data_IF_582680928668
#
_entry.id   IF_582680928668
#
_cell.length_a   1.000
_cell.length_b   1.000
_cell.length_c   1.000
_cell.angle_alpha   90.00
_cell.angle_beta   90.00
_cell.angle_gamma   90.00
#
_symmetry.space_group_name_H-M   'P 1'
#
loop_
_entity.id
_entity.type
_entity.pdbx_description
1 polymer ?
#
# COMPACT_ATOMS: atom_id res chain seq x y z
N UNK A 1 16.76 72.85 -17.51
CA UNK A 1 15.88 71.85 -16.75
C UNK A 1 17.15 71.22 -16.50
N UNK A 2 17.87 71.14 -15.10
CA UNK A 2 19.12 70.22 -14.97
C UNK A 2 18.78 68.88 -14.84
N UNK A 3 19.01 67.51 -15.37
CA UNK A 3 19.24 66.61 -14.52
C UNK A 3 19.92 65.93 -13.66
N UNK A 4 19.73 65.69 -12.62
CA UNK A 4 20.28 65.19 -11.91
C UNK A 4 20.31 63.55 -11.86
N UNK A 5 21.83 63.43 -12.10
CA UNK A 5 21.98 61.46 -12.15
C UNK A 5 22.32 61.19 -11.01
N UNK A 6 21.69 60.14 -10.14
CA UNK A 6 21.80 59.87 -8.81
C UNK A 6 22.76 58.40 -8.64
N UNK A 7 23.78 58.66 -9.03
CA UNK A 7 24.72 57.55 -8.48
C UNK A 7 24.30 56.62 -7.04
N UNK A 8 23.75 55.31 -7.71
CA UNK A 8 23.75 54.43 -6.75
C UNK A 8 25.17 53.69 -6.50
N UNK A 9 25.73 54.24 -5.21
CA UNK A 9 27.03 53.27 -5.07
C UNK A 9 26.66 52.45 -4.26
N UNK A 10 26.74 50.92 -4.77
CA UNK A 10 26.38 49.65 -4.45
C UNK A 10 27.65 49.60 -3.53
N UNK A 11 26.97 49.79 -1.93
CA UNK A 11 28.21 48.55 -0.91
C UNK A 11 28.50 47.63 -1.28
N UNK A 12 29.58 47.44 -0.80
CA UNK A 12 30.70 46.14 -1.06
C UNK A 12 30.29 45.77 -0.31
N UNK A 13 30.12 44.14 -0.61
CA UNK A 13 29.62 43.22 0.35
C UNK A 13 30.47 43.21 1.62
N UNK A 14 30.03 43.07 2.86
CA UNK A 14 30.45 42.57 4.14
C UNK A 14 30.92 41.49 3.82
N UNK A 15 32.44 41.59 4.59
CA UNK A 15 33.30 40.27 4.54
C UNK A 15 32.85 39.51 5.17
N UNK A 16 32.63 38.35 4.90
CA UNK A 16 32.12 36.97 5.38
C UNK A 16 32.69 36.84 6.82
N UNK A 17 31.90 36.52 7.62
CA UNK A 17 32.84 36.24 9.26
C UNK A 17 33.63 34.66 8.66
N UNK A 18 34.77 34.09 9.13
CA UNK A 18 35.69 33.35 9.15
C UNK A 18 34.80 32.29 9.93
N UNK A 19 34.39 31.54 9.51
CA UNK A 19 33.96 30.57 9.99
C UNK A 19 34.88 29.11 9.93
N UNK A 20 35.93 29.42 10.01
CA UNK A 20 36.57 27.95 10.31
C UNK A 20 36.08 26.70 10.65
N UNK A 21 35.30 26.21 9.64
CA UNK A 21 34.93 25.22 9.51
C UNK A 21 36.19 24.24 9.44
N UNK A 22 36.66 23.75 10.87
CA UNK A 22 37.51 22.61 10.43
C UNK A 22 36.37 21.26 10.15
N UNK A 23 36.13 21.07 8.78
CA UNK A 23 36.05 19.84 8.12
C UNK A 23 37.03 19.02 8.39
N UNK A 24 36.43 17.83 9.33
CA UNK A 24 37.33 16.53 9.90
C UNK A 24 38.05 16.09 8.67
N UNK A 25 38.85 16.29 8.33
CA UNK A 25 39.29 15.83 6.98
C UNK A 25 39.35 14.60 7.33
N UNK A 26 38.45 13.33 6.65
CA UNK A 26 38.75 11.58 6.30
C UNK A 26 39.89 11.30 5.66
N UNK A 27 40.92 11.53 6.43
CA UNK A 27 42.27 11.20 5.77
C UNK A 27 42.21 10.22 4.44
N UNK A 28 43.24 10.77 3.73
CA UNK A 28 43.54 10.14 2.22
C UNK A 28 43.37 8.44 2.14
N UNK A 29 42.44 8.11 1.43
CA UNK A 29 41.55 6.96 1.07
C UNK A 29 43.11 6.25 0.92
N UNK A 30 44.14 5.52 1.14
CA UNK A 30 45.10 4.39 0.77
C UNK A 30 44.45 3.30 0.65
N UNK A 31 44.06 2.97 -0.67
CA UNK A 31 43.50 1.94 -1.29
C UNK A 31 44.49 0.34 -1.05
N UNK A 32 44.70 -0.18 0.34
CA UNK A 32 45.54 -0.72 0.56
C UNK A 32 44.89 -2.09 -0.30
N UNK A 33 45.39 -2.56 -1.46
CA UNK A 33 45.26 -3.87 -2.09
C UNK A 33 45.47 -4.80 -1.41
N UNK A 34 44.32 -5.72 -0.41
CA UNK A 34 44.57 -7.06 0.29
C UNK A 34 44.97 -7.97 -1.40
N UNK A 35 46.43 -8.01 -0.95
CA UNK A 35 46.52 -9.55 -1.25
C UNK A 35 46.39 -10.62 -0.46
N UNK A 36 45.44 -11.40 -0.35
CA UNK A 36 45.49 -12.74 0.12
C UNK A 36 46.22 -13.54 0.00
N UNK A 37 47.07 -14.56 0.96
CA UNK A 37 48.23 -15.27 0.46
C UNK A 37 47.43 -16.34 0.33
N UNK A 38 46.51 -16.86 0.30
CA UNK A 38 45.70 -18.11 1.10
C UNK A 38 44.80 -18.63 0.05
N UNK A 39 44.55 -19.96 -0.32
CA UNK A 39 43.73 -20.27 -1.21
C UNK A 39 42.46 -20.77 -0.92
N UNK A 40 41.82 -19.20 -0.47
CA UNK A 40 40.12 -19.07 0.23
C UNK A 40 39.84 -18.33 -0.71
N UNK A 41 38.90 -18.85 -1.26
CA UNK A 41 37.79 -18.18 -1.73
C UNK A 41 37.27 -16.90 -1.15
N UNK A 42 38.12 -15.58 -1.49
CA UNK A 42 37.94 -14.47 -0.92
C UNK A 42 36.48 -13.52 -1.97
N UNK A 43 35.52 -13.59 -1.27
CA UNK A 43 34.45 -12.93 -2.48
C UNK A 43 35.02 -11.58 -2.12
N UNK A 44 35.65 -11.11 -3.24
CA UNK A 44 35.52 -9.69 -3.51
C UNK A 44 34.18 -9.11 -4.50
N UNK A 45 33.83 -8.73 -3.84
CA UNK A 45 32.09 -8.09 -4.49
C UNK A 45 31.09 -8.34 -3.94
N UNK A 46 30.85 -6.70 -3.39
CA UNK A 46 29.72 -6.54 -2.72
C UNK A 46 29.05 -6.10 -4.19
N UNK A 47 28.78 -7.42 -4.85
CA UNK A 47 27.37 -7.22 -5.98
C UNK A 47 25.82 -8.00 -5.49
N UNK A 48 25.74 -7.79 -4.24
CA UNK A 48 24.78 -8.45 -3.68
C UNK A 48 24.62 -8.28 -2.08
N UNK A 49 24.13 -6.96 -2.12
CA UNK A 49 22.47 -6.71 -1.79
C UNK A 49 21.72 -7.86 -2.07
N UNK A 50 21.86 -8.99 -1.28
CA UNK A 50 20.91 -9.95 -1.31
C UNK A 50 19.28 -9.35 -1.27
N UNK A 51 18.53 -8.67 -1.53
CA UNK A 51 16.92 -7.81 -1.50
C UNK A 51 16.38 -8.89 -2.03
N UNK A 52 16.58 -10.35 -1.87
CA UNK A 52 15.92 -11.57 -1.66
C UNK A 52 16.03 -11.94 -0.01
N UNK A 53 14.88 -11.14 0.64
CA UNK A 53 13.44 -11.15 1.39
C UNK A 53 12.67 -11.23 0.30
N UNK A 54 12.82 -13.02 0.15
CA UNK A 54 11.95 -13.48 -0.65
C UNK A 54 10.66 -13.80 0.96
N UNK A 55 10.62 -13.22 2.44
CA UNK A 55 9.87 -13.05 3.28
C UNK A 55 8.69 -11.84 2.59
N UNK A 56 7.73 -12.63 2.12
CA UNK A 56 6.59 -12.02 1.83
C UNK A 56 6.18 -10.59 1.91
N UNK A 57 6.18 -10.06 1.22
CA UNK A 57 5.56 -8.32 1.38
C UNK A 57 4.42 -8.09 1.79
N UNK A 58 3.86 -8.07 2.97
CA UNK A 58 2.66 -7.86 3.60
C UNK A 58 2.02 -6.39 3.31
N UNK A 59 0.92 -5.75 2.87
CA UNK A 59 0.39 -4.88 2.82
C UNK A 59 -1.24 -4.87 3.65
N UNK A 60 -1.19 -4.60 4.84
CA UNK A 60 -2.24 -4.48 5.43
C UNK A 60 -3.27 -3.31 4.97
N UNK A 61 -4.54 -3.44 4.70
CA UNK A 61 -5.44 -1.97 4.33
C UNK A 61 -6.24 -1.88 5.85
N UNK A 62 -6.24 -1.04 5.71
CA UNK A 62 -7.77 -0.87 7.07
C UNK A 62 -8.75 0.21 6.29
N UNK A 63 -9.81 -0.29 6.70
CA UNK A 63 -10.90 -0.14 5.92
C UNK A 63 -11.75 1.25 6.67
N UNK A 64 -11.46 1.42 7.93
CA UNK A 64 -11.55 2.85 8.36
C UNK A 64 -11.24 3.94 8.36
N UNK A 65 -9.36 3.56 7.30
CA UNK A 65 -8.91 5.26 7.00
C UNK A 65 -9.79 5.55 5.37
N UNK A 66 -9.82 6.73 5.17
CA UNK A 66 -10.03 7.36 3.83
C UNK A 66 -9.73 6.62 2.61
N UNK A 67 -10.89 6.14 1.82
CA UNK A 67 -10.42 5.52 0.93
C UNK A 67 -9.90 6.57 -0.41
N UNK A 68 -9.34 6.05 -1.29
CA UNK A 68 -9.10 6.46 -2.79
C UNK A 68 -10.40 7.53 -3.34
N UNK A 69 -11.45 6.39 -3.59
CA UNK A 69 -12.91 6.98 -3.84
C UNK A 69 -13.57 5.85 -3.52
N UNK A 70 -14.85 6.28 -3.16
CA UNK A 70 -15.87 4.83 -2.98
C UNK A 70 -17.70 5.44 -3.32
N UNK A 71 -18.56 4.83 -3.41
CA UNK A 71 -19.98 5.02 -3.75
C UNK A 71 -20.32 3.65 -2.98
N UNK A 72 -21.32 4.29 -2.37
CA UNK A 72 -22.54 3.86 -1.52
C UNK A 72 -21.57 2.99 -0.49
N UNK A 73 -20.32 2.91 -0.08
CA UNK A 73 -19.79 1.94 0.81
C UNK A 73 -19.04 2.97 1.51
N UNK A 74 -19.28 3.51 2.64
CA UNK A 74 -19.03 4.81 3.31
C UNK A 74 -19.11 4.32 4.27
N UNK A 75 -20.01 3.56 5.64
CA UNK A 75 -20.96 3.31 6.69
C UNK A 75 -20.09 2.87 7.55
N UNK A 76 -19.18 3.24 8.62
CA UNK A 76 -18.37 2.65 9.41
C UNK A 76 -18.99 2.54 10.80
N UNK A 77 -19.34 0.99 11.17
CA UNK A 77 -20.24 0.79 12.05
C UNK A 77 -19.30 0.17 13.22
N UNK A 78 -19.62 0.62 14.36
CA UNK A 78 -19.04 -0.05 15.77
C UNK A 78 -19.59 -1.61 16.29
N UNK A 79 -18.49 -2.81 16.35
CA UNK A 79 -19.82 -3.92 16.26
C UNK A 79 -18.53 -4.69 17.55
N UNK A 80 -19.02 -5.08 18.58
CA UNK A 80 -18.24 -5.89 19.11
C UNK A 80 -17.98 -7.46 19.04
N UNK A 81 -18.96 -8.06 18.14
CA UNK A 81 -18.66 -8.85 17.11
C UNK A 81 -16.85 -9.19 16.62
N UNK A 82 -16.73 -8.05 15.81
CA UNK A 82 -15.72 -7.70 14.91
C UNK A 82 -13.94 -7.49 15.76
N UNK A 83 -13.67 -8.20 15.16
CA UNK A 83 -12.16 -8.00 15.68
C UNK A 83 -11.39 -7.01 15.87
N UNK A 84 -11.47 -6.05 15.01
CA UNK A 84 -11.44 -4.74 15.32
C UNK A 84 -12.25 -3.43 15.70
N UNK A 85 -13.21 -4.12 16.53
CA UNK A 85 -14.58 -3.24 17.35
C UNK A 85 -15.36 -2.51 16.10
N UNK A 86 -15.19 -2.89 14.62
CA UNK A 86 -15.98 -2.45 13.87
C UNK A 86 -15.94 -2.91 11.91
N UNK A 87 -16.58 -2.31 11.35
CA UNK A 87 -16.88 -2.45 10.19
C UNK A 87 -17.13 -1.52 8.90
N UNK A 88 -16.49 -1.62 8.04
CA UNK A 88 -16.77 -0.43 6.69
C UNK A 88 -17.80 -1.09 6.42
N UNK A 89 -19.02 -0.72 5.90
CA UNK A 89 -20.31 -1.08 5.48
C UNK A 89 -20.76 -0.39 4.02
N UNK A 90 -21.48 -1.00 3.05
CA UNK A 90 -21.66 -0.22 2.03
C UNK A 90 -23.90 -0.22 2.46
N UNK A 91 -24.18 0.66 1.86
CA UNK A 91 -25.98 0.70 1.93
C UNK A 91 -26.58 -0.40 1.25
N UNK A 92 -25.64 -1.38 1.17
CA UNK A 92 -26.65 -2.42 0.16
C UNK A 92 -27.20 -1.97 -1.30
N UNK A 93 -26.79 -1.07 -2.31
CA UNK A 93 -27.09 -0.13 -3.21
C UNK A 93 -26.63 -1.30 -4.09
N UNK A 94 -26.87 -1.91 -5.07
CA UNK A 94 -26.08 -2.62 -5.67
C UNK A 94 -24.99 -1.98 -6.79
N UNK A 95 -23.68 -2.31 -7.21
CA UNK A 95 -22.41 -1.84 -7.33
C UNK A 95 -21.82 -0.76 -6.35
N UNK A 96 -22.43 -0.56 -5.38
CA UNK A 96 -21.36 -0.14 -4.12
C UNK A 96 -20.06 -0.46 -4.26
N UNK A 97 -19.36 0.42 -3.98
CA UNK A 97 -17.92 0.07 -4.88
C UNK A 97 -16.90 1.11 -3.32
N UNK A 98 -15.76 0.65 -2.96
CA UNK A 98 -14.43 1.20 -2.18
C UNK A 98 -13.22 0.52 -3.09
N UNK A 99 -12.11 1.62 -3.35
CA UNK A 99 -11.18 2.01 -4.12
C UNK A 99 -9.93 2.22 -3.45
N UNK A 100 -8.98 1.77 -3.15
CA UNK A 100 -7.53 1.88 -2.63
C UNK A 100 -6.69 1.82 -3.31
N UNK A 101 -5.25 2.84 -2.98
CA UNK A 101 -3.97 2.91 -3.49
C UNK A 101 -3.27 2.08 -2.83
N UNK A 102 -2.58 1.47 -3.52
CA UNK A 102 -1.93 0.34 -2.75
C UNK A 102 -0.28 0.13 -4.16
N UNK A 103 0.58 0.16 -3.44
CA UNK A 103 1.74 0.07 -4.18
C UNK A 103 2.43 -1.62 -4.04
N UNK A 104 2.08 -2.03 -5.21
CA UNK A 104 2.67 -3.31 -5.34
C UNK A 104 4.64 -3.61 -5.71
N UNK A 105 4.79 -4.59 -5.47
CA UNK A 105 5.95 -5.34 -6.66
C UNK A 105 5.45 -5.90 -7.49
N UNK A 106 6.54 -6.01 -8.86
CA UNK A 106 6.24 -7.41 -9.48
C UNK A 106 6.28 -8.65 -8.96
N UNK A 107 5.21 -9.62 -9.12
CA UNK A 107 4.98 -10.63 -8.54
C UNK A 107 3.91 -12.06 -8.25
N UNK A 108 3.97 -12.60 -7.62
CA UNK A 108 2.52 -13.20 -7.60
C UNK A 108 1.93 -12.79 -6.20
N UNK A 109 0.60 -12.21 -5.69
CA UNK A 109 0.18 -12.30 -4.56
C UNK A 109 -1.10 -13.04 -4.03
N UNK A 110 -1.37 -12.51 -2.83
CA UNK A 110 -3.06 -13.47 -2.12
C UNK A 110 -3.33 -12.07 -1.60
N UNK A 111 -4.68 -11.94 -2.12
CA UNK A 111 -5.44 -10.56 -1.69
C UNK A 111 -6.35 -11.69 -0.55
N UNK A 112 -6.62 -11.34 0.65
CA UNK A 112 -7.67 -11.89 1.73
C UNK A 112 -7.75 -10.38 2.29
N UNK A 113 -9.74 -11.03 2.48
CA UNK A 113 -10.64 -10.40 2.77
C UNK A 113 -11.02 -10.57 4.08
N UNK A 114 -11.02 -9.88 4.95
CA UNK A 114 -11.94 -10.29 6.49
C UNK A 114 -13.11 -9.32 6.27
N UNK A 115 -14.38 -10.14 6.47
CA UNK A 115 -15.47 -9.60 6.53
C UNK A 115 -16.39 -10.49 7.63
N UNK A 116 -17.78 -9.92 7.23
CA UNK A 116 -18.70 -10.78 8.55
C UNK A 116 -19.79 -11.04 6.50
N UNK A 117 -20.35 -12.48 7.42
CA UNK A 117 -21.43 -13.22 6.66
C UNK A 117 -22.90 -12.98 7.30
N UNK A 118 -23.54 -12.96 5.72
CA UNK A 118 -25.23 -12.63 6.99
C UNK A 118 -26.11 -13.24 5.71
N UNK A 119 -27.03 -13.26 5.85
CA UNK A 119 -28.03 -13.25 5.32
C UNK A 119 -28.86 -12.20 3.70
N UNK A 120 -27.73 -11.15 4.46
CA UNK A 120 -28.38 -9.91 3.26
C UNK A 120 -27.09 -9.23 2.49
N UNK A 121 -26.14 -10.38 2.59
CA UNK A 121 -24.89 -9.55 2.20
C UNK A 121 -24.33 -10.14 0.79
N UNK A 122 -23.78 -9.26 0.05
CA UNK A 122 -23.87 -9.47 -1.40
C UNK A 122 -22.62 -10.30 -1.98
N UNK A 123 -22.54 -10.82 -2.95
CA UNK A 123 -21.34 -11.14 -3.72
C UNK A 123 -20.51 -9.71 -4.16
N UNK A 124 -18.77 -9.91 -3.48
CA UNK A 124 -18.01 -8.87 -3.50
C UNK A 124 -17.04 -9.33 -5.06
N UNK A 125 -17.27 -8.14 -5.86
CA UNK A 125 -16.22 -8.40 -6.84
C UNK A 125 -14.88 -7.56 -6.45
N UNK A 126 -13.29 -8.51 -6.70
CA UNK A 126 -12.38 -7.53 -6.28
C UNK A 126 -11.44 -7.44 -7.88
N UNK A 127 -11.03 -6.34 -7.36
CA UNK A 127 -10.31 -6.07 -8.82
C UNK A 127 -9.22 -5.15 -8.26
N UNK A 128 -8.24 -5.37 -9.43
CA UNK A 128 -7.05 -4.52 -9.31
C UNK A 128 -6.73 -3.43 -10.76
N UNK A 129 -6.52 -2.74 -10.87
CA UNK A 129 -6.32 -1.70 -12.02
C UNK A 129 -7.71 -1.71 -13.03
N UNK A 130 -9.71 -2.07 -12.12
CA UNK A 130 -10.21 -2.07 -12.78
C UNK A 130 -10.54 -3.85 -13.70
N UNK A 131 -9.18 -4.60 -13.38
CA UNK A 131 -9.09 -5.86 -14.06
C UNK A 131 -10.14 -7.05 -12.90
N UNK A 132 -10.94 -7.42 -13.07
CA UNK A 132 -11.27 -8.52 -11.97
C UNK A 132 -10.28 -10.00 -11.73
N UNK A 133 -10.15 -9.70 -10.22
CA UNK A 133 -9.31 -10.60 -9.39
C UNK A 133 -9.97 -12.07 -9.21
N UNK A 134 -11.52 -11.82 -9.24
CA UNK A 134 -12.61 -12.91 -8.76
C UNK A 134 -13.35 -12.39 -7.74
N UNK A 135 -14.57 -13.15 -7.42
CA UNK A 135 -15.96 -12.80 -6.42
C UNK A 135 -15.43 -13.68 -5.46
N UNK A 136 -15.97 -13.04 -4.20
CA UNK A 136 -16.48 -13.77 -2.83
C UNK A 136 -17.52 -13.84 -2.18
N UNK A 137 -18.46 -14.42 -2.28
CA UNK A 137 -19.54 -14.63 -1.76
C UNK A 137 -20.18 -14.54 -0.12
N UNK A 138 -20.60 -13.72 0.00
CA UNK A 138 -20.74 -13.35 1.43
C UNK A 138 -21.89 -13.92 2.32
N UNK A 139 -22.50 -14.20 1.66
CA UNK A 139 -23.96 -14.68 2.14
C UNK A 139 -23.81 -15.70 2.63
N UNK A 140 -24.63 -16.13 4.07
CA UNK A 140 -24.46 -16.90 5.05
C UNK A 140 -26.00 -17.44 5.00
N UNK A 141 -26.86 -18.08 5.79
CA UNK A 141 -28.24 -18.46 6.54
C UNK A 141 -27.98 -17.52 7.90
N UNK A 142 -27.01 -17.51 8.79
CA UNK A 142 -27.10 -17.08 9.91
C UNK A 142 -25.88 -15.96 9.84
N UNK A 143 -25.71 -14.85 10.65
CA UNK A 143 -24.77 -14.08 11.35
C UNK A 143 -23.23 -14.63 11.57
N UNK A 144 -22.04 -14.51 10.71
CA UNK A 144 -20.81 -15.15 11.28
C UNK A 144 -20.11 -14.35 10.98
N UNK A 145 -18.87 -13.33 12.11
CA UNK A 145 -18.06 -12.37 11.93
C UNK A 145 -16.51 -13.11 11.53
N UNK A 146 -15.69 -12.26 11.05
CA UNK A 146 -14.27 -12.61 11.41
C UNK A 146 -14.00 -13.64 10.27
N UNK A 147 -14.60 -13.98 9.22
CA UNK A 147 -14.54 -14.78 8.16
C UNK A 147 -13.59 -13.63 7.48
N UNK A 148 -12.83 -14.77 6.74
CA UNK A 148 -11.91 -14.68 6.11
C UNK A 148 -11.72 -15.59 4.53
N UNK A 149 -11.48 -14.79 3.53
CA UNK A 149 -11.69 -15.41 2.24
C UNK A 149 -10.36 -14.91 1.16
N UNK A 150 -9.56 -15.48 0.56
CA UNK A 150 -8.79 -15.06 -0.45
C UNK A 150 -8.79 -15.43 -1.36
N UNK A 151 -8.55 -14.51 -2.78
CA UNK A 151 -8.41 -15.08 -4.15
C UNK A 151 -6.48 -14.83 -4.30
N UNK A 152 -5.84 -16.28 -4.50
CA UNK A 152 -4.36 -16.60 -4.78
C UNK A 152 -4.10 -16.69 -6.05
N UNK A 153 -2.52 -16.29 -6.36
CA UNK A 153 -2.22 -16.56 -8.29
C UNK A 153 -2.46 -15.23 -8.76
N UNK A 154 -2.57 -13.88 -7.57
CA UNK A 154 -2.80 -12.43 -8.41
C UNK A 154 -1.43 -12.17 -9.00
N UNK A 155 -1.35 -12.49 -10.30
CA UNK A 155 -0.32 -11.37 -10.74
C UNK A 155 0.18 -10.32 -10.77
N UNK A 156 1.06 -9.58 -10.90
CA UNK A 156 1.66 -8.15 -10.83
C UNK A 156 2.60 -8.10 -11.63
N UNK A 157 2.80 -8.01 -13.17
CA UNK A 157 3.92 -7.87 -13.86
C UNK A 157 4.50 -6.64 -13.88
N UNK A 158 4.05 -5.40 -13.61
CA UNK A 158 4.57 -3.99 -13.38
C UNK A 158 4.49 -3.66 -11.84
N UNK A 159 5.07 -3.16 -10.95
CA UNK A 159 5.76 -2.44 -9.65
C UNK A 159 4.58 -1.19 -10.14
N UNK A 160 4.57 -0.81 -8.70
CA UNK A 160 4.18 1.12 -8.88
C UNK A 160 2.83 0.89 -7.71
N UNK A 161 1.88 1.74 -8.00
CA UNK A 161 0.65 2.44 -7.37
C UNK A 161 -0.50 1.84 -8.21
N UNK A 162 -1.14 0.46 -7.68
CA UNK A 162 -2.22 -0.09 -8.47
C UNK A 162 -3.77 0.84 -7.55
N UNK A 163 -4.96 0.40 -8.32
CA UNK A 163 -6.44 0.91 -7.54
C UNK A 163 -7.06 -0.55 -7.54
N UNK A 164 -6.83 -0.85 -5.90
CA UNK A 164 -7.74 -2.18 -5.81
C UNK A 164 -8.81 -1.32 -5.46
N UNK A 165 -9.89 -2.06 -6.20
CA UNK A 165 -11.58 -2.16 -5.30
C UNK A 165 -12.02 -3.09 -5.04
N UNK A 166 -12.67 -3.12 -4.26
CA UNK A 166 -13.97 -3.61 -3.91
C UNK A 166 -15.56 -3.48 -4.94
N UNK A 167 -15.96 -3.97 -5.17
CA UNK A 167 -17.83 -3.95 -5.67
C UNK A 167 -18.80 -4.75 -5.85
N UNK A 168 -19.76 -4.25 -5.10
CA UNK A 168 -21.10 -5.28 -4.83
C UNK A 168 -21.87 -5.48 -5.76
N UNK A 169 -21.52 -6.53 -6.81
CA UNK A 169 -21.73 -5.88 -7.94
C UNK A 169 -23.30 -7.35 -8.03
N UNK A 170 -23.19 -8.29 -7.33
CA UNK A 170 -24.09 -9.57 -7.46
C UNK A 170 -24.41 -9.87 -6.25
N UNK A 171 -25.47 -10.54 -5.64
CA UNK A 171 -25.45 -11.14 -4.73
C UNK A 171 -26.14 -13.15 -5.08
N UNK A 172 -26.15 -13.57 -3.68
CA UNK A 172 -26.68 -15.39 -3.92
C UNK A 172 -28.25 -14.85 -3.76
N UNK A 173 -28.53 -16.23 -4.53
CA UNK A 173 -30.26 -15.56 -4.96
C UNK A 173 -31.28 -15.60 -3.78
N UNK A 174 -30.54 -16.33 -2.38
CA UNK A 174 -31.29 -16.39 -1.54
C UNK A 174 -30.85 -15.01 -0.24
N UNK A 175 -30.06 -14.41 -0.83
CA UNK A 175 -29.35 -13.20 -0.12
C UNK A 175 -30.71 -12.43 -0.25
N UNK A 176 -30.93 -10.60 0.96
CA UNK A 176 -31.77 -10.34 0.43
C UNK A 176 -31.74 -8.94 -0.06
N UNK A 177 -30.03 -8.85 0.18
CA UNK A 177 -29.68 -8.08 -0.17
C UNK A 177 -28.25 -7.52 -1.07
N UNK A 178 -27.46 -6.68 -1.59
CA UNK A 178 -26.33 -6.42 -1.78
C UNK A 178 -24.82 -5.85 -1.00
N UNK A 179 -25.16 -6.02 0.69
CA UNK A 179 -24.22 -5.21 1.76
C UNK A 179 -23.13 -6.24 1.85
N UNK A 180 -22.21 -5.24 1.29
CA UNK A 180 -20.84 -5.63 1.91
C UNK A 180 -20.09 -4.84 3.57
N UNK A 181 -19.34 -5.86 3.92
CA UNK A 181 -19.16 -5.75 5.47
C UNK A 181 -18.23 -6.04 5.48
N UNK A 182 -16.84 -5.04 5.29
CA UNK A 182 -15.29 -5.12 5.14
C UNK A 182 -14.44 -4.62 6.84
N UNK A 183 -14.02 -5.72 7.32
CA UNK A 183 -12.97 -5.37 8.64
C UNK A 183 -11.81 -4.90 8.33
N UNK A 184 -11.09 -6.24 7.64
CA UNK A 184 -9.66 -5.89 7.04
C UNK A 184 -9.13 -6.24 5.55
N UNK A 185 -8.46 -5.73 4.87
CA UNK A 185 -7.71 -6.74 3.60
C UNK A 185 -5.97 -6.39 3.66
N UNK A 186 -6.06 -7.44 3.61
CA UNK A 186 -4.11 -7.98 3.38
C UNK A 186 -3.94 -8.73 2.10
N UNK A 187 -3.09 -8.08 1.53
CA UNK A 187 -1.94 -8.61 -0.05
C UNK A 187 -0.66 -9.17 0.89
N UNK A 188 -0.34 -10.43 0.74
CA UNK A 188 0.56 -10.81 0.67
C UNK A 188 1.58 -11.37 -0.66
N UNK A 189 2.34 -11.02 -1.13
CA UNK A 189 3.27 -11.53 -1.50
C UNK A 189 3.69 -12.67 -1.19
N UNK A 190 3.53 -13.62 -2.49
CA UNK A 190 4.21 -15.32 -2.40
C UNK A 190 5.37 -15.36 -3.03
N UNK A 191 5.63 -15.37 -4.40
CA UNK A 191 7.02 -15.15 -5.08
C UNK A 191 7.39 -13.81 -5.90
#
# INVERSE_FOLDING_TARGET
MKVLTNEIKYAQPLAEPNFDYKRKQIGTVTTSTLTDAGTGTHIVGDTGIVSDLVGGSVITIDPFSAPYTQSSFSDLTVSTDSLLNGFLQSSGAQNAYVEWRVNLQPGTWTVSIMAKKANNMGTMTVALDGTSLGTIDWYAASDAANQVASITGVSVTEGGTKLLRLTMADKNGSSSNYVGRVQSLKLLRTA
#
